data_IF_845599813268
#
_entry.id   IF_845599813268
#
_cell.length_a   1.000
_cell.length_b   1.000
_cell.length_c   1.000
_cell.angle_alpha   90.00
_cell.angle_beta   90.00
_cell.angle_gamma   90.00
#
_symmetry.space_group_name_H-M   'P 1'
#
loop_
_entity.id
_entity.type
_entity.pdbx_description
1 polymer ?
#
# COMPACT_ATOMS: atom_id res chain seq x y z
N UNK A 1 4.10 11.72 -62.03
CA UNK A 1 3.49 12.08 -61.13
C UNK A 1 2.44 11.59 -60.79
N UNK A 2 2.34 10.93 -59.43
CA UNK A 2 3.36 11.62 -58.08
C UNK A 2 3.53 10.30 -57.11
N UNK A 3 4.59 10.06 -56.51
CA UNK A 3 4.95 9.11 -55.67
C UNK A 3 4.71 9.36 -53.83
N UNK A 4 3.62 8.18 -53.60
CA UNK A 4 4.10 8.11 -51.96
C UNK A 4 4.68 9.26 -51.20
N UNK A 5 4.38 9.13 -49.75
CA UNK A 5 4.21 8.69 -48.22
C UNK A 5 3.69 9.39 -47.82
N UNK A 6 2.27 8.92 -46.95
CA UNK A 6 1.87 9.52 -46.04
C UNK A 6 2.65 9.04 -45.04
N UNK A 7 3.81 9.72 -44.09
CA UNK A 7 4.38 9.48 -42.88
C UNK A 7 3.07 9.53 -41.39
N UNK A 8 2.69 8.31 -40.56
CA UNK A 8 2.02 8.28 -39.52
C UNK A 8 2.75 8.46 -38.89
N UNK A 9 2.88 9.33 -38.00
CA UNK A 9 3.85 10.00 -37.00
C UNK A 9 3.13 9.43 -35.56
N UNK A 10 3.18 8.16 -35.28
CA UNK A 10 3.01 7.93 -33.86
C UNK A 10 3.70 8.67 -32.74
N UNK A 11 2.97 9.48 -32.17
CA UNK A 11 3.69 10.35 -31.11
C UNK A 11 3.57 9.24 -29.98
N UNK A 12 4.45 8.92 -29.58
CA UNK A 12 4.59 8.15 -28.12
C UNK A 12 4.04 8.82 -26.93
N UNK A 13 3.09 9.00 -25.92
CA UNK A 13 2.76 9.49 -25.13
C UNK A 13 3.54 8.66 -23.88
N UNK A 14 4.49 9.21 -23.89
CA UNK A 14 5.23 8.52 -22.65
C UNK A 14 4.59 9.39 -20.93
N UNK A 15 3.72 8.60 -20.44
CA UNK A 15 3.07 8.87 -19.62
C UNK A 15 4.11 8.79 -18.15
N UNK A 16 4.82 9.66 -17.86
CA UNK A 16 5.87 9.60 -16.23
C UNK A 16 4.79 9.81 -15.31
N UNK A 17 4.26 8.21 -15.11
CA UNK A 17 3.41 8.48 -13.62
C UNK A 17 4.76 8.27 -12.44
N UNK A 18 4.72 9.78 -12.55
CA UNK A 18 5.55 10.29 -11.11
C UNK A 18 5.14 9.61 -10.17
N UNK A 19 5.92 8.64 -9.60
CA UNK A 19 6.08 7.95 -8.15
C UNK A 19 6.38 8.84 -7.58
N UNK A 20 5.37 10.14 -6.85
CA UNK A 20 5.94 10.69 -5.98
C UNK A 20 5.97 9.62 -4.80
N UNK A 21 7.26 9.38 -4.64
CA UNK A 21 7.58 8.34 -3.45
C UNK A 21 7.94 10.02 -2.11
N UNK A 22 6.90 10.47 -1.60
CA UNK A 22 7.11 11.51 -0.47
C UNK A 22 8.29 11.39 0.82
N UNK A 23 9.40 10.79 0.15
CA UNK A 23 10.70 10.84 1.05
C UNK A 23 10.23 9.68 1.97
N UNK A 24 11.26 9.25 2.79
CA UNK A 24 11.11 8.10 3.75
C UNK A 24 10.18 8.39 4.89
N UNK A 25 9.37 7.45 5.36
CA UNK A 25 8.61 7.19 5.96
C UNK A 25 8.71 6.26 7.23
N UNK A 26 7.63 6.43 8.00
CA UNK A 26 7.76 5.35 9.27
C UNK A 26 6.55 5.64 9.71
N UNK A 27 5.60 4.75 9.55
CA UNK A 27 4.16 4.28 10.42
C UNK A 27 3.67 3.53 11.43
N UNK A 28 2.44 3.70 12.36
CA UNK A 28 2.35 2.12 13.17
C UNK A 28 0.40 2.82 12.07
N UNK A 29 0.20 1.56 11.43
CA UNK A 29 -1.38 1.52 10.98
C UNK A 29 -1.74 0.38 12.27
N UNK A 30 -2.83 1.26 12.33
CA UNK A 30 -4.11 0.15 12.93
C UNK A 30 -5.07 -0.02 12.36
N UNK A 31 -5.49 -1.34 11.87
CA UNK A 31 -6.78 -1.87 11.29
C UNK A 31 -7.67 -2.94 12.23
N UNK A 32 -8.65 -3.49 11.03
CA UNK A 32 -9.03 -4.70 11.96
C UNK A 32 -9.50 -5.66 10.50
N UNK A 33 -9.22 -7.42 10.91
CA UNK A 33 -9.28 -7.79 10.14
C UNK A 33 -10.72 -8.03 9.72
N UNK A 34 -11.07 -8.34 8.24
CA UNK A 34 -12.23 -8.25 7.19
C UNK A 34 -12.05 -9.58 6.49
N UNK A 35 -13.23 -10.01 6.56
CA UNK A 35 -13.61 -11.11 5.28
C UNK A 35 -14.59 -10.77 4.08
N UNK A 36 -13.39 -10.94 2.87
CA UNK A 36 -13.93 -10.27 1.81
C UNK A 36 -14.47 -11.21 0.33
N UNK A 37 -15.39 -11.70 -0.05
CA UNK A 37 -16.26 -12.63 -0.64
C UNK A 37 -16.47 -13.76 0.08
N UNK A 38 -17.55 -14.91 -0.61
CA UNK A 38 -18.17 -15.35 -0.30
C UNK A 38 -17.58 -16.99 -0.27
N UNK A 39 -18.50 -17.86 0.80
CA UNK A 39 -18.12 -19.19 0.53
C UNK A 39 -16.77 -19.40 0.51
N UNK A 40 -15.83 -20.34 -0.48
CA UNK A 40 -14.18 -20.93 -0.58
C UNK A 40 -13.40 -19.90 -0.70
N UNK A 41 -13.66 -18.66 -1.37
CA UNK A 41 -13.12 -17.56 -1.78
C UNK A 41 -12.82 -16.75 -1.07
N UNK A 42 -13.30 -16.71 0.32
CA UNK A 42 -13.07 -15.93 1.13
C UNK A 42 -12.06 -15.77 1.70
N UNK A 43 -11.13 -14.20 1.03
CA UNK A 43 -10.09 -13.40 0.84
C UNK A 43 -10.22 -12.52 2.39
N UNK A 44 -8.88 -12.93 3.47
CA UNK A 44 -8.24 -12.18 4.57
C UNK A 44 -7.95 -11.22 3.82
N UNK A 45 -8.69 -9.74 4.43
CA UNK A 45 -8.06 -7.92 4.45
C UNK A 45 -7.85 -7.28 5.63
N UNK A 46 -7.64 -5.92 5.53
CA UNK A 46 -7.53 -5.63 6.42
C UNK A 46 -7.60 -3.98 6.42
N UNK A 47 -9.19 -3.86 7.58
CA UNK A 47 -9.43 -1.96 7.04
C UNK A 47 -8.45 -1.54 7.87
N UNK A 48 -7.60 -0.40 7.07
CA UNK A 48 -7.03 -0.06 8.13
C UNK A 48 -8.00 1.54 8.69
N UNK A 49 -8.20 2.01 10.06
CA UNK A 49 -8.56 3.11 10.23
C UNK A 49 -7.99 4.23 10.96
N UNK A 50 -6.62 3.78 11.17
CA UNK A 50 -5.47 4.63 12.20
C UNK A 50 -4.46 4.37 11.62
N UNK A 51 -3.37 5.54 11.55
CA UNK A 51 -2.22 5.76 11.00
C UNK A 51 -1.63 6.83 11.95
N UNK A 52 -0.76 6.66 12.41
CA UNK A 52 -0.05 7.49 13.13
C UNK A 52 1.37 7.24 13.03
N UNK A 53 1.98 7.59 13.92
CA UNK A 53 4.30 7.54 14.32
C UNK A 53 4.48 6.15 14.81
N UNK A 54 4.87 5.91 14.49
CA UNK A 54 5.77 4.09 15.14
C UNK A 54 6.23 5.06 16.67
N UNK A 55 7.09 5.36 16.23
CA UNK A 55 7.43 6.22 18.04
C UNK A 55 8.45 7.80 17.42
N UNK A 56 8.60 8.06 18.57
CA UNK A 56 8.47 9.78 18.37
C UNK A 56 9.92 10.27 17.24
N UNK A 57 10.57 9.19 17.19
CA UNK A 57 11.68 9.56 16.17
C UNK A 57 11.31 9.49 14.47
N UNK A 58 9.78 8.80 14.35
CA UNK A 58 9.44 8.02 13.40
C UNK A 58 8.82 9.16 12.63
N UNK A 59 9.24 9.38 11.25
CA UNK A 59 8.20 10.36 9.99
C UNK A 59 6.91 9.82 9.42
N UNK A 60 6.14 9.65 10.27
CA UNK A 60 4.37 9.27 9.78
C UNK A 60 4.00 11.06 9.15
N UNK A 61 4.08 10.79 7.92
CA UNK A 61 3.46 11.97 6.98
C UNK A 61 2.98 11.84 5.81
N UNK A 62 1.61 11.79 5.68
CA UNK A 62 0.72 11.34 4.78
C UNK A 62 0.04 12.60 3.94
N UNK A 63 -0.01 12.98 2.58
CA UNK A 63 -0.06 14.51 2.17
C UNK A 63 -1.76 13.93 2.11
N UNK A 64 -2.54 15.04 2.28
CA UNK A 64 -4.05 15.00 2.08
C UNK A 64 -4.40 14.52 0.30
N UNK A 65 -4.71 13.72 0.16
CA UNK A 65 -5.58 13.16 -1.35
C UNK A 65 -4.33 12.42 -1.46
N UNK A 66 -3.20 11.87 -1.07
CA UNK A 66 -2.26 11.04 -0.84
C UNK A 66 -2.93 9.33 -1.11
N UNK A 67 -2.85 8.26 -2.02
CA UNK A 67 -3.33 7.12 -1.52
C UNK A 67 -2.34 6.38 -1.76
N UNK A 68 -2.05 5.80 -0.61
CA UNK A 68 -0.68 4.78 0.03
C UNK A 68 -1.68 3.44 -0.55
N UNK A 69 -0.06 2.48 -1.03
CA UNK A 69 -0.44 1.18 -1.35
C UNK A 69 0.09 0.23 -0.38
N UNK A 70 -0.50 -0.71 0.12
CA UNK A 70 -0.45 -1.37 1.16
C UNK A 70 -0.02 -3.08 0.86
N UNK A 71 1.16 -3.48 0.66
CA UNK A 71 1.10 -4.86 0.65
C UNK A 71 1.13 -5.16 2.48
N UNK A 72 0.09 -6.19 2.34
CA UNK A 72 -0.02 -7.55 3.85
C UNK A 72 1.55 -8.07 3.56
N UNK A 73 1.54 -8.05 5.08
CA UNK A 73 2.73 -9.03 5.27
C UNK A 73 2.26 -10.44 5.30
N UNK A 74 2.79 -11.68 5.18
CA UNK A 74 2.51 -13.09 4.22
C UNK A 74 2.56 -13.86 5.92
N UNK A 75 2.04 -12.89 7.03
CA UNK A 75 2.58 -13.72 8.15
C UNK A 75 0.80 -14.26 8.38
N UNK A 76 1.15 -15.43 9.00
CA UNK A 76 0.06 -16.41 9.30
C UNK A 76 -0.95 -15.78 10.19
N UNK A 77 -0.33 -15.23 11.11
CA UNK A 77 -0.96 -14.39 12.64
C UNK A 77 -2.31 -13.64 12.11
N UNK A 78 -2.20 -12.97 10.86
CA UNK A 78 -3.07 -11.91 10.07
C UNK A 78 -4.02 -12.70 9.51
N UNK A 79 -3.61 -13.82 8.66
CA UNK A 79 -4.23 -14.69 8.01
C UNK A 79 -5.76 -15.40 8.92
N UNK A 80 -5.10 -16.43 9.53
CA UNK A 80 -5.45 -16.90 11.07
C UNK A 80 -6.19 -15.99 12.09
N UNK A 81 -6.21 -14.85 12.07
CA UNK A 81 -6.91 -14.21 13.08
C UNK A 81 -8.76 -14.21 12.82
N UNK A 82 -9.30 -14.31 13.76
CA UNK A 82 -10.87 -14.17 13.42
C UNK A 82 -11.03 -13.13 12.95
N UNK A 83 -12.06 -12.81 12.23
CA UNK A 83 -12.63 -11.46 11.83
C UNK A 83 -12.73 -10.66 12.85
N UNK A 84 -12.40 -9.16 12.58
CA UNK A 84 -12.95 -8.08 13.78
C UNK A 84 -11.49 -8.06 14.82
N UNK A 85 -10.29 -9.33 14.42
CA UNK A 85 -9.18 -8.97 15.29
C UNK A 85 -8.70 -7.42 15.20
N UNK A 86 -8.35 -6.68 15.93
CA UNK A 86 -6.62 -5.95 15.51
C UNK A 86 -6.05 -6.33 15.55
N UNK A 87 -4.84 -5.20 14.45
CA UNK A 87 -3.59 -5.72 13.77
C UNK A 87 -3.52 -4.17 13.70
N UNK A 88 -1.71 -4.74 14.12
CA UNK A 88 -0.82 -3.44 14.25
C UNK A 88 0.24 -3.56 13.21
N UNK A 89 0.08 -2.85 12.11
CA UNK A 89 1.51 -2.92 11.57
C UNK A 89 2.39 -1.82 11.03
N UNK A 90 3.61 -1.99 11.10
CA UNK A 90 4.33 -0.84 11.34
C UNK A 90 5.06 -1.16 9.35
N UNK A 91 4.52 0.14 8.46
CA UNK A 91 4.99 0.75 7.52
C UNK A 91 5.96 1.50 7.14
N UNK A 92 7.06 1.09 6.67
CA UNK A 92 8.01 1.90 6.65
C UNK A 92 8.08 2.28 5.62
N UNK A 93 8.96 3.02 4.05
CA UNK A 93 9.38 3.37 2.77
C UNK A 93 10.58 3.64 3.16
N UNK A 94 11.74 3.73 2.22
CA UNK A 94 12.91 3.55 2.38
C UNK A 94 13.05 5.08 1.59
N UNK A 95 14.29 5.79 1.47
CA UNK A 95 14.51 6.79 0.54
C UNK A 95 15.41 5.99 -1.32
N UNK A 96 15.33 5.19 -0.83
CA UNK A 96 15.32 4.10 -2.40
C UNK A 96 14.02 3.53 -2.99
N UNK A 97 12.74 3.82 -2.46
CA UNK A 97 11.50 3.62 -2.88
C UNK A 97 11.04 2.41 -2.07
N UNK A 98 12.01 1.78 -1.70
CA UNK A 98 11.54 0.29 -1.16
C UNK A 98 10.56 0.62 0.08
N UNK A 99 9.86 -0.11 0.26
CA UNK A 99 8.69 -0.44 0.75
C UNK A 99 8.35 -1.85 1.54
N UNK A 100 8.27 -1.26 3.02
CA UNK A 100 8.47 -2.82 4.24
C UNK A 100 6.83 -2.78 5.00
N UNK A 101 6.42 -3.87 5.39
CA UNK A 101 5.41 -3.58 6.19
C UNK A 101 5.53 -5.60 6.91
N UNK A 102 5.45 -4.61 8.42
CA UNK A 102 5.78 -5.54 9.27
C UNK A 102 4.24 -5.80 10.23
N UNK A 103 4.55 -6.81 10.51
CA UNK A 103 3.28 -7.49 11.74
C UNK A 103 3.78 -6.84 13.38
N UNK A 104 3.53 -6.17 14.16
CA UNK A 104 3.59 -5.73 15.49
C UNK A 104 2.97 -6.46 16.21
N UNK A 105 1.53 -6.46 16.12
CA UNK A 105 0.68 -6.88 16.95
C UNK A 105 -0.82 -7.44 16.26
N UNK A 106 -1.38 -8.78 16.88
CA UNK A 106 -2.64 -9.29 16.44
C UNK A 106 -3.47 -9.45 17.83
N UNK A 107 -4.19 -8.56 17.98
CA UNK A 107 -5.41 -8.42 19.21
C UNK A 107 -6.91 -8.66 19.15
N UNK A 108 -7.43 -9.43 19.96
CA UNK A 108 -9.07 -9.05 20.17
C UNK A 108 -9.65 -7.85 21.08
#
# INVERSE_FOLDING_TARGET
MNKFAIALSTIALAAAAGTASAGPRDCLLEGTVARSGEGAEQATTVQFHSMSKYDEESRCRVRRGEKLEFQLPSDPRVTNAPEGSEVKLRYQENKDGSVQTRLISVGT
#
